data_IF_140435576621
#
_entry.id   IF_140435576621
#
_cell.length_a   1.000
_cell.length_b   1.000
_cell.length_c   1.000
_cell.angle_alpha   90.00
_cell.angle_beta   90.00
_cell.angle_gamma   90.00
#
_symmetry.space_group_name_H-M   'P 1'
#
loop_
_entity.id
_entity.type
_entity.pdbx_description
1 polymer ?
#
# COMPACT_ATOMS: atom_id res chain seq x y z
N UNK A 1 -21.64 32.86 -18.56
CA UNK A 1 -21.71 31.93 -19.43
C UNK A 1 -20.39 31.02 -20.12
N UNK A 2 -19.18 31.60 -19.85
CA UNK A 2 -17.71 31.08 -19.94
C UNK A 2 -18.35 29.64 -18.66
N UNK A 3 -18.60 29.81 -17.46
CA UNK A 3 -18.85 28.93 -16.84
C UNK A 3 -19.44 27.42 -17.13
N UNK A 4 -20.40 27.94 -17.76
CA UNK A 4 -21.32 27.07 -17.82
C UNK A 4 -20.96 26.31 -18.94
N UNK A 5 -19.88 26.96 -20.11
CA UNK A 5 -19.33 26.28 -21.34
C UNK A 5 -18.41 25.37 -20.63
N UNK A 6 -17.44 26.05 -19.59
CA UNK A 6 -16.06 25.09 -18.76
C UNK A 6 -17.31 23.53 -18.03
N UNK A 7 -18.36 23.84 -17.58
CA UNK A 7 -18.94 23.04 -16.67
C UNK A 7 -19.57 21.76 -18.10
N UNK A 8 -19.92 22.17 -18.70
CA UNK A 8 -20.47 20.77 -19.89
C UNK A 8 -19.09 20.54 -20.49
N UNK A 9 -18.16 21.14 -21.02
CA UNK A 9 -16.76 20.28 -20.83
C UNK A 9 -16.16 19.47 -20.06
N UNK A 10 -15.94 19.67 -19.11
CA UNK A 10 -15.75 19.43 -17.86
C UNK A 10 -16.84 17.51 -17.69
N UNK A 11 -17.95 18.17 -17.78
CA UNK A 11 -18.89 16.79 -17.55
C UNK A 11 -18.45 16.17 -18.61
N UNK A 12 -18.51 16.39 -19.88
CA UNK A 12 -18.45 15.31 -21.13
C UNK A 12 -17.22 14.90 -20.82
N UNK A 13 -16.11 15.36 -20.65
CA UNK A 13 -14.53 14.76 -20.06
C UNK A 13 -14.97 13.86 -19.10
N UNK A 14 -15.52 14.00 -18.17
CA UNK A 14 -15.81 12.83 -16.36
C UNK A 14 -16.25 11.88 -17.21
N UNK A 15 -17.74 12.03 -18.30
CA UNK A 15 -18.46 10.90 -18.90
C UNK A 15 -17.78 10.13 -19.77
N UNK A 16 -16.41 10.43 -20.35
CA UNK A 16 -15.38 9.96 -21.38
C UNK A 16 -14.68 8.80 -20.30
N UNK A 17 -13.93 9.69 -19.47
CA UNK A 17 -13.33 8.63 -18.28
C UNK A 17 -13.24 7.66 -17.80
N UNK A 18 -15.22 7.73 -17.44
CA UNK A 18 -16.01 6.60 -17.09
C UNK A 18 -16.53 5.36 -17.70
N UNK A 19 -15.96 5.66 -19.10
CA UNK A 19 -16.39 4.18 -20.00
C UNK A 19 -15.51 3.20 -19.66
N UNK A 20 -16.13 1.93 -20.06
CA UNK A 20 -15.06 1.23 -19.25
C UNK A 20 -13.68 0.73 -19.77
N UNK A 21 -13.87 0.54 -20.76
CA UNK A 21 -12.81 0.93 -22.00
C UNK A 21 -11.09 1.77 -21.13
N UNK A 22 -11.84 2.85 -21.01
CA UNK A 22 -11.15 4.20 -20.59
C UNK A 22 -10.84 3.81 -18.76
N UNK A 23 -11.76 3.51 -18.05
CA UNK A 23 -10.87 3.08 -16.99
C UNK A 23 -9.94 1.79 -17.01
N UNK A 24 -10.41 1.13 -17.96
CA UNK A 24 -9.57 0.07 -17.84
C UNK A 24 -7.74 0.75 -18.46
N UNK A 25 -7.70 1.34 -19.19
CA UNK A 25 -6.66 1.96 -19.42
C UNK A 25 -6.05 3.17 -18.57
N UNK A 26 -6.88 4.21 -18.12
CA UNK A 26 -6.18 4.54 -16.43
C UNK A 26 -5.72 3.99 -15.41
N UNK A 27 -6.60 2.17 -15.36
CA UNK A 27 -5.65 1.95 -14.71
C UNK A 27 -4.96 0.94 -14.89
N UNK A 28 -4.29 0.65 -15.88
CA UNK A 28 -3.24 -0.14 -16.72
C UNK A 28 -1.85 1.11 -16.51
N UNK A 29 -2.33 2.27 -17.02
CA UNK A 29 -1.44 3.82 -17.20
C UNK A 29 -0.84 4.19 -16.56
N UNK A 30 -2.04 4.50 -15.45
CA UNK A 30 -1.82 5.36 -14.23
C UNK A 30 -1.47 4.54 -13.53
N UNK A 31 -3.35 4.13 -13.12
CA UNK A 31 -2.85 3.40 -11.42
C UNK A 31 -1.65 2.51 -11.16
N UNK A 32 -1.86 1.66 -12.31
CA UNK A 32 -0.62 0.23 -12.26
C UNK A 32 0.80 0.76 -11.98
N UNK A 33 1.46 2.01 -12.64
CA UNK A 33 2.47 2.39 -12.69
C UNK A 33 3.09 2.73 -11.32
N UNK A 34 1.73 3.59 -10.66
CA UNK A 34 1.87 4.73 -9.17
C UNK A 34 1.77 3.72 -8.16
N UNK A 35 1.15 2.08 -8.09
CA UNK A 35 1.21 1.35 -7.25
C UNK A 35 2.02 0.62 -7.30
N UNK A 36 3.05 0.58 -8.62
CA UNK A 36 4.27 -0.75 -8.29
C UNK A 36 5.30 0.07 -8.18
N UNK A 37 5.06 1.49 -8.82
CA UNK A 37 6.22 2.10 -7.65
C UNK A 37 6.31 2.24 -6.16
N UNK A 38 4.85 2.67 -5.87
CA UNK A 38 4.91 2.63 -4.12
C UNK A 38 5.22 1.34 -4.10
N UNK A 39 4.82 0.45 -4.42
CA UNK A 39 4.72 -0.96 -3.28
C UNK A 39 6.49 -1.54 -3.56
N UNK A 40 7.34 -1.17 -4.86
CA UNK A 40 8.92 -1.46 -5.01
C UNK A 40 9.29 -0.62 -4.12
N UNK A 41 8.72 0.51 -3.10
CA UNK A 41 9.65 1.20 -2.45
C UNK A 41 9.40 0.79 -1.15
N UNK A 42 7.88 0.42 -1.16
CA UNK A 42 7.47 -0.05 0.53
C UNK A 42 7.64 -1.38 0.59
N UNK A 43 7.61 -2.12 -0.04
CA UNK A 43 8.14 -3.65 -0.22
C UNK A 43 9.39 -4.22 0.95
N UNK A 44 10.61 -3.51 0.47
CA UNK A 44 11.86 -3.58 1.85
C UNK A 44 11.57 -2.94 2.29
N UNK A 45 10.66 -2.09 3.42
CA UNK A 45 10.33 -1.51 4.39
C UNK A 45 9.44 -2.65 5.41
N UNK A 46 8.27 -3.02 4.56
CA UNK A 46 7.67 -4.38 4.94
C UNK A 46 8.44 -5.38 5.40
N UNK A 47 9.40 -5.78 4.59
CA UNK A 47 10.64 -6.87 5.20
C UNK A 47 11.02 -6.82 5.96
N UNK A 48 11.80 -5.48 6.23
CA UNK A 48 12.84 -4.89 7.47
C UNK A 48 11.83 -4.78 9.04
N UNK A 49 10.60 -4.68 8.55
CA UNK A 49 9.84 -4.66 9.40
C UNK A 49 9.11 -6.48 10.56
N UNK A 50 9.20 -7.00 9.40
CA UNK A 50 8.97 -8.52 9.41
C UNK A 50 10.09 -8.96 10.31
N UNK A 51 11.19 -8.61 9.93
CA UNK A 51 12.49 -9.28 10.35
C UNK A 51 12.70 -8.84 11.32
N UNK A 52 12.62 -7.64 12.03
CA UNK A 52 12.44 -6.64 13.15
C UNK A 52 11.35 -7.57 14.42
N UNK A 53 10.33 -7.78 14.05
CA UNK A 53 9.13 -8.17 14.81
C UNK A 53 9.57 -9.95 15.10
N UNK A 54 10.19 -11.17 14.19
CA UNK A 54 10.69 -11.81 14.21
C UNK A 54 11.75 -12.01 15.51
N UNK A 55 12.42 -10.85 15.45
CA UNK A 55 14.10 -11.08 16.40
C UNK A 55 12.99 -10.30 17.64
N UNK A 56 12.41 -9.58 17.59
CA UNK A 56 11.66 -9.37 19.24
C UNK A 56 10.88 -10.62 19.64
N UNK A 57 10.21 -11.36 18.57
CA UNK A 57 9.59 -12.20 19.49
C UNK A 57 10.31 -13.59 19.68
N UNK A 58 11.88 -14.06 18.81
CA UNK A 58 12.73 -14.46 19.55
C UNK A 58 13.28 -14.13 20.94
N UNK A 59 13.45 -12.68 21.26
CA UNK A 59 14.01 -12.06 22.56
C UNK A 59 13.01 -12.66 23.44
N UNK A 60 11.39 -12.39 23.27
CA UNK A 60 10.63 -12.71 24.48
C UNK A 60 10.93 -13.53 24.71
N UNK A 61 10.85 -15.27 23.74
CA UNK A 61 10.81 -16.31 24.48
C UNK A 61 12.00 -16.69 24.95
N UNK A 62 13.39 -16.01 24.43
CA UNK A 62 14.16 -16.76 25.00
C UNK A 62 14.42 -16.14 26.60
N UNK A 63 14.16 -14.89 27.11
CA UNK A 63 13.25 -14.10 28.19
C UNK A 63 12.46 -14.97 28.99
N UNK A 64 11.36 -15.69 28.99
CA UNK A 64 10.29 -16.39 28.73
C UNK A 64 11.42 -17.81 29.64
N UNK A 65 12.23 -18.28 28.82
CA UNK A 65 12.77 -19.22 28.45
C UNK A 65 13.86 -19.62 30.44
N UNK A 66 14.31 -18.58 30.16
CA UNK A 66 15.37 -17.61 31.31
C UNK A 66 14.62 -17.44 32.40
N UNK A 67 13.83 -17.27 32.74
CA UNK A 67 12.61 -17.03 33.66
C UNK A 67 12.13 -18.17 34.51
N UNK A 68 11.96 -19.31 33.49
CA UNK A 68 11.08 -20.55 33.93
C UNK A 68 12.30 -21.44 34.35
N UNK A 69 13.49 -21.46 33.58
CA UNK A 69 15.05 -21.98 34.12
C UNK A 69 14.93 -21.38 35.77
N UNK A 70 15.36 -20.08 35.55
CA UNK A 70 15.73 -19.56 37.19
C UNK A 70 14.59 -19.69 38.07
N UNK A 71 13.39 -20.21 37.97
CA UNK A 71 12.74 -20.11 38.55
C UNK A 71 12.34 -21.61 39.35
N UNK A 72 13.37 -22.66 38.55
CA UNK A 72 13.29 -23.92 38.69
C UNK A 72 14.77 -24.52 39.65
N UNK A 73 15.64 -23.24 39.63
CA UNK A 73 16.68 -23.48 40.79
C UNK A 73 16.43 -22.98 42.60
#
# INVERSE_FOLDING_TARGET
MIQKLTADILYKCMNELKKEENQVKINSNIVKPIISNLSSRLYPYMVILFIMYILILILIISILILILFNKKK
#
